data_IF_840108622203
#
_entry.id   IF_840108622203
#
_cell.length_a   1.000
_cell.length_b   1.000
_cell.length_c   1.000
_cell.angle_alpha   90.00
_cell.angle_beta   90.00
_cell.angle_gamma   90.00
#
_symmetry.space_group_name_H-M   'P 1'
#
loop_
_entity.id
_entity.type
_entity.pdbx_description
1 polymer ?
#
# COMPACT_ATOMS: atom_id res chain seq x y z
N UNK A 1 -7.01 -16.18 -23.35
CA UNK A 1 -5.27 -15.69 -23.89
C UNK A 1 -4.40 -14.96 -22.81
N UNK A 2 -3.80 -14.63 -23.24
CA UNK A 2 -2.44 -14.15 -22.08
C UNK A 2 -2.85 -12.46 -22.27
N UNK A 3 -2.87 -12.24 -20.93
CA UNK A 3 -2.88 -10.60 -20.67
C UNK A 3 -1.72 -9.95 -21.48
N UNK A 4 -2.11 -8.62 -21.81
CA UNK A 4 -1.46 -7.71 -22.54
C UNK A 4 -0.63 -6.89 -21.08
N UNK A 5 0.71 -6.36 -21.80
CA UNK A 5 0.94 -5.41 -20.64
C UNK A 5 0.32 -4.19 -20.13
N UNK A 6 -0.50 -4.19 -20.86
CA UNK A 6 -1.55 -2.82 -20.84
C UNK A 6 -2.50 -3.35 -19.89
N UNK A 7 -3.40 -4.47 -19.95
CA UNK A 7 -4.43 -5.15 -19.36
C UNK A 7 -3.92 -5.63 -17.95
N UNK A 8 -2.54 -5.64 -17.92
CA UNK A 8 -2.04 -6.14 -16.35
C UNK A 8 -1.75 -4.73 -15.78
N UNK A 9 -1.28 -3.72 -16.55
CA UNK A 9 -1.05 -1.91 -15.55
C UNK A 9 -2.20 -1.78 -14.97
N UNK A 10 -3.23 -1.95 -16.03
CA UNK A 10 -4.69 -1.40 -14.92
C UNK A 10 -4.89 -2.35 -14.43
N UNK A 11 -4.55 -3.77 -14.15
CA UNK A 11 -5.55 -4.77 -13.15
C UNK A 11 -4.43 -4.67 -11.97
N UNK A 12 -2.73 -4.19 -12.37
CA UNK A 12 -2.41 -3.42 -10.81
C UNK A 12 -3.16 -2.27 -10.31
N UNK A 13 -3.42 -1.13 -10.74
CA UNK A 13 -3.90 0.20 -10.75
C UNK A 13 -5.59 -0.37 -9.98
N UNK A 14 -6.60 -1.10 -10.96
CA UNK A 14 -7.98 -1.46 -10.16
C UNK A 14 -8.19 -2.38 -9.12
N UNK A 15 -6.94 -3.46 -9.58
CA UNK A 15 -6.44 -4.10 -8.11
C UNK A 15 -6.20 -3.87 -7.02
N UNK A 16 -5.77 -2.97 -6.85
CA UNK A 16 -4.86 -2.38 -6.03
C UNK A 16 -6.11 -0.96 -5.32
N UNK A 17 -7.02 -0.84 -5.76
CA UNK A 17 -8.32 0.03 -5.28
C UNK A 17 -9.43 -0.76 -4.91
N UNK A 18 -9.70 -1.92 -5.68
CA UNK A 18 -10.45 -2.96 -4.85
C UNK A 18 -9.64 -3.49 -3.80
N UNK A 19 -8.48 -3.90 -3.74
CA UNK A 19 -7.98 -4.60 -2.21
C UNK A 19 -8.24 -3.92 -1.23
N UNK A 20 -8.20 -2.42 -1.16
CA UNK A 20 -7.82 -1.52 -0.46
C UNK A 20 -9.56 -1.62 0.04
N UNK A 21 -10.39 -1.04 -1.23
CA UNK A 21 -11.62 -0.73 -0.44
C UNK A 21 -12.49 -2.66 0.39
N UNK A 22 -12.22 -3.84 -0.33
CA UNK A 22 -12.35 -4.79 0.71
C UNK A 22 -11.64 -5.02 1.44
N UNK A 23 -10.54 -4.59 1.74
CA UNK A 23 -9.99 -4.84 3.79
C UNK A 23 -10.44 -3.92 4.73
N UNK A 24 -10.53 -2.41 3.91
CA UNK A 24 -10.87 -1.11 4.87
C UNK A 24 -11.83 -1.58 6.14
N UNK A 25 -13.05 -2.65 5.85
CA UNK A 25 -13.82 -2.82 7.05
C UNK A 25 -13.08 -3.34 8.44
N UNK A 26 -11.71 -3.97 8.01
CA UNK A 26 -11.25 -4.57 8.79
C UNK A 26 -9.90 -4.57 9.37
N UNK A 27 -9.24 -3.46 8.97
CA UNK A 27 -8.32 -2.66 8.85
C UNK A 27 -7.85 -2.53 9.72
N UNK A 28 -6.24 -2.31 10.33
CA UNK A 28 -5.52 -2.75 11.57
C UNK A 28 -6.31 -3.42 12.80
N UNK A 29 -6.87 -4.33 12.28
CA UNK A 29 -7.52 -5.44 13.69
C UNK A 29 -5.66 -6.02 13.66
N UNK A 30 -4.90 -5.70 14.98
CA UNK A 30 -3.95 -6.19 15.64
C UNK A 30 -3.85 -7.62 15.77
N UNK A 31 -5.14 -7.76 17.48
CA UNK A 31 -4.81 -8.96 17.80
C UNK A 31 -5.75 -10.30 17.11
N UNK A 32 -5.10 -10.97 17.44
CA UNK A 32 -5.31 -12.48 16.45
C UNK A 32 -6.65 -12.87 16.69
N UNK A 33 -6.48 -13.09 18.31
CA UNK A 33 -8.00 -13.85 18.59
C UNK A 33 -9.19 -12.73 17.86
N UNK A 34 -9.19 -11.65 17.98
CA UNK A 34 -10.33 -10.82 17.72
C UNK A 34 -10.19 -10.75 16.36
N UNK A 35 -9.28 -10.50 15.64
CA UNK A 35 -9.27 -10.93 14.19
C UNK A 35 -10.02 -12.19 13.59
N UNK A 36 -9.48 -13.37 13.85
CA UNK A 36 -10.30 -14.74 14.05
C UNK A 36 -12.30 -14.59 14.27
N UNK A 37 -12.17 -14.00 15.48
CA UNK A 37 -13.53 -14.00 15.61
C UNK A 37 -14.03 -13.05 14.50
N UNK A 38 -13.68 -12.09 14.13
CA UNK A 38 -14.53 -10.79 12.91
C UNK A 38 -14.44 -11.75 11.45
N UNK A 39 -13.43 -13.03 11.79
CA UNK A 39 -13.57 -13.28 10.06
C UNK A 39 -14.34 -14.74 10.18
N UNK A 40 -14.91 -15.14 11.45
CA UNK A 40 -15.19 -16.25 12.02
C UNK A 40 -16.60 -16.34 11.23
N UNK A 41 -17.69 -15.23 10.84
CA UNK A 41 -18.97 -15.68 10.37
C UNK A 41 -18.49 -14.91 8.94
N UNK A 42 -17.41 -14.70 8.10
CA UNK A 42 -17.33 -14.37 6.80
C UNK A 42 -16.65 -15.49 5.74
N UNK A 43 -15.96 -16.31 6.36
CA UNK A 43 -15.24 -17.25 5.59
C UNK A 43 -16.66 -18.05 4.77
N UNK A 44 -15.90 -18.11 3.76
CA UNK A 44 -14.95 -17.81 2.56
C UNK A 44 -14.63 -16.02 1.92
N UNK A 45 -15.65 -15.76 2.28
CA UNK A 45 -15.76 -14.30 1.51
C UNK A 45 -15.93 -12.74 2.64
N UNK A 46 -14.00 -12.98 3.30
CA UNK A 46 -14.06 -11.96 3.91
C UNK A 46 -13.91 -10.63 3.60
N UNK A 47 -14.17 -9.94 2.21
CA UNK A 47 -14.13 -9.02 1.95
C UNK A 47 -14.98 -8.39 1.89
N UNK A 48 -15.40 -6.83 1.51
CA UNK A 48 -16.48 -6.04 1.51
C UNK A 48 -17.40 -6.03 2.93
N UNK A 49 -16.86 -6.42 4.07
CA UNK A 49 -17.92 -6.96 5.35
C UNK A 49 -18.70 -5.32 5.44
N UNK A 50 -19.84 -5.70 5.71
CA UNK A 50 -21.20 -4.69 6.00
C UNK A 50 -20.81 -4.03 7.12
N UNK A 51 -20.67 -4.61 8.26
CA UNK A 51 -20.66 -3.99 9.49
C UNK A 51 -19.07 -3.57 9.73
N UNK A 52 -18.35 -2.17 9.74
CA UNK A 52 -16.87 -2.38 10.15
C UNK A 52 -16.83 -2.81 11.07
N UNK A 53 -15.59 -3.47 11.35
CA UNK A 53 -14.48 -3.65 12.53
C UNK A 53 -13.53 -3.15 12.95
N UNK A 54 -13.11 -2.13 11.81
CA UNK A 54 -12.04 -1.05 12.04
C UNK A 54 -12.21 -0.63 13.55
N UNK A 55 -10.72 -0.73 14.36
CA UNK A 55 -11.34 -0.09 15.37
C UNK A 55 -11.22 1.23 15.58
N UNK A 56 -10.27 2.02 14.52
CA UNK A 56 -9.97 3.66 14.62
C UNK A 56 -10.79 4.51 13.99
N UNK A 57 -11.60 3.81 12.49
CA UNK A 57 -12.22 4.78 12.49
C UNK A 57 -13.63 3.74 11.34
N UNK A 58 -14.40 4.75 10.52
CA UNK A 58 -15.44 4.51 9.95
C UNK A 58 -15.66 5.00 8.98
N UNK A 59 -15.80 4.16 7.73
CA UNK A 59 -15.84 5.05 6.63
C UNK A 59 -17.11 3.70 5.83
N UNK A 60 -18.06 3.78 4.74
CA UNK A 60 -18.89 2.90 4.55
C UNK A 60 -17.86 2.04 3.61
N UNK A 61 -18.56 0.77 3.63
CA UNK A 61 -17.89 -0.47 2.94
C UNK A 61 -18.25 0.48 1.45
N UNK A 62 -16.53 -0.10 0.81
CA UNK A 62 -16.65 0.35 -0.61
C UNK A 62 -15.87 1.38 -1.13
N UNK A 63 -15.55 2.23 0.52
CA UNK A 63 -14.88 3.47 0.10
C UNK A 63 -13.50 2.98 0.20
N UNK A 64 -12.51 4.38 -0.15
CA UNK A 64 -11.37 4.03 0.28
C UNK A 64 -10.44 3.92 1.39
N UNK A 65 -9.47 3.67 1.58
CA UNK A 65 -8.71 4.07 2.96
C UNK A 65 -8.26 5.36 2.58
N UNK A 66 -7.46 5.92 3.50
CA UNK A 66 -6.06 6.69 3.37
C UNK A 66 -5.00 6.48 2.16
N UNK A 67 -4.89 5.39 2.32
CA UNK A 67 -4.18 4.50 1.54
C UNK A 67 -4.35 4.81 0.29
N UNK A 68 -6.20 3.70 -0.67
CA UNK A 68 -6.03 4.00 -1.60
C UNK A 68 -6.43 5.24 -2.28
N UNK A 69 -6.80 6.78 -1.35
CA UNK A 69 -7.12 7.78 -1.89
C UNK A 69 -5.94 8.89 -2.15
N UNK A 70 -5.02 8.15 -1.59
CA UNK A 70 -3.12 8.63 -1.69
C UNK A 70 -3.05 8.46 -3.35
N UNK A 71 -3.25 7.03 -3.54
CA UNK A 71 -3.34 6.53 -4.50
C UNK A 71 -4.38 7.32 -5.63
N UNK A 72 -5.29 7.29 -5.31
CA UNK A 72 -6.25 8.42 -6.53
C UNK A 72 -5.96 9.24 -7.02
N UNK A 73 -5.21 10.22 -5.89
CA UNK A 73 -4.70 11.82 -6.36
C UNK A 73 -3.33 11.48 -7.20
N UNK A 74 -2.65 9.78 -7.01
CA UNK A 74 -1.71 9.82 -7.65
C UNK A 74 -1.50 10.13 -8.86
N UNK A 75 -3.11 9.29 -9.20
CA UNK A 75 -3.36 8.58 -10.24
C UNK A 75 -3.61 10.16 -11.45
N UNK A 76 -4.92 10.33 -10.53
CA UNK A 76 -5.05 11.83 -11.32
C UNK A 76 -4.09 12.80 -11.91
N UNK A 77 -3.20 13.11 -10.74
CA UNK A 77 -1.81 14.19 -11.01
C UNK A 77 -1.16 13.28 -11.95
N UNK A 78 -1.02 12.17 -12.66
CA UNK A 78 -0.17 11.36 -14.09
C UNK A 78 -1.26 11.50 -14.97
N UNK A 79 -2.47 11.34 -14.67
CA UNK A 79 -3.21 10.99 -15.93
C UNK A 79 -3.05 12.89 -16.35
N UNK A 80 -3.59 14.02 -15.47
CA UNK A 80 -3.91 15.34 -16.07
C UNK A 80 -2.12 15.83 -16.88
N UNK A 81 -1.22 15.18 -15.74
CA UNK A 81 -0.02 15.80 -15.97
C UNK A 81 0.88 15.38 -17.59
N UNK A 82 0.50 14.10 -17.54
CA UNK A 82 0.81 13.28 -18.65
C UNK A 82 2.07 12.58 -18.00
N UNK A 83 2.71 12.85 -16.71
CA UNK A 83 3.67 12.40 -16.29
C UNK A 83 4.16 12.69 -15.03
N UNK A 84 5.09 11.96 -13.92
CA UNK A 84 5.48 12.87 -12.82
C UNK A 84 5.75 14.30 -12.53
N UNK A 85 4.78 14.91 -12.39
CA UNK A 85 4.71 16.34 -11.85
C UNK A 85 4.51 16.47 -10.30
N UNK A 86 5.61 17.15 -9.80
CA UNK A 86 5.62 17.50 -8.42
C UNK A 86 5.05 18.33 -7.56
N UNK A 87 5.06 19.16 -8.14
CA UNK A 87 4.19 20.42 -7.69
C UNK A 87 2.45 19.99 -7.80
N UNK A 88 2.26 19.68 -9.24
CA UNK A 88 0.62 19.41 -9.02
C UNK A 88 0.17 18.19 -8.84
N UNK A 89 1.14 17.26 -7.86
CA UNK A 89 1.06 16.13 -7.18
C UNK A 89 0.71 16.79 -5.64
N UNK A 90 1.50 17.64 -5.53
CA UNK A 90 1.78 18.60 -3.77
C UNK A 90 0.31 19.09 -3.73
N UNK A 91 0.41 20.37 -4.52
CA UNK A 91 -1.06 20.63 -4.76
C UNK A 91 -2.23 20.81 -4.68
N UNK A 92 -2.58 19.07 -5.59
CA UNK A 92 -3.62 18.31 -5.41
C UNK A 92 -3.72 17.35 -4.06
N UNK A 93 -3.00 16.73 -3.33
CA UNK A 93 -2.56 16.15 -2.29
C UNK A 93 -3.42 17.28 -1.28
N UNK A 94 -2.96 18.39 -1.25
CA UNK A 94 -2.70 19.47 -0.15
C UNK A 94 -4.20 19.96 0.03
N UNK A 95 -4.98 19.83 -1.22
CA UNK A 95 -6.06 20.37 -1.49
C UNK A 95 -7.30 19.12 -1.18
N UNK A 96 -6.88 18.15 -1.61
CA UNK A 96 -7.71 16.50 -0.90
C UNK A 96 -7.63 16.26 0.50
N UNK A 97 -6.57 16.64 1.11
CA UNK A 97 -6.37 15.87 2.24
C UNK A 97 -6.87 17.62 3.40
N UNK A 98 -6.23 18.47 2.78
CA UNK A 98 -6.09 19.74 3.61
C UNK A 98 -7.60 20.21 4.22
N UNK A 99 -7.99 21.42 4.85
CA UNK A 99 -8.80 21.66 5.47
C UNK A 99 -10.16 22.03 4.76
N UNK A 100 -11.02 21.88 5.41
CA UNK A 100 -12.55 22.16 4.80
C UNK A 100 -12.68 20.77 3.74
N UNK A 101 -12.41 19.60 3.68
CA UNK A 101 -12.19 18.27 3.83
C UNK A 101 -12.87 17.66 4.39
N UNK A 102 -13.22 16.09 4.22
CA UNK A 102 -13.44 14.88 4.90
C UNK A 102 -12.84 14.63 5.55
N UNK A 103 -11.41 14.80 5.59
CA UNK A 103 -10.38 14.77 6.33
C UNK A 103 -10.16 15.30 7.55
N UNK A 104 -11.01 16.93 7.55
CA UNK A 104 -10.82 17.61 8.09
C UNK A 104 -11.67 17.91 9.96
N UNK A 105 -11.10 16.59 10.54
CA UNK A 105 -11.65 16.16 11.92
C UNK A 105 -10.67 16.50 12.50
N UNK A 106 -11.11 16.42 14.23
CA UNK A 106 -9.90 16.85 15.27
C UNK A 106 -9.16 16.02 15.56
N UNK A 107 -9.49 14.72 15.54
CA UNK A 107 -8.54 13.84 15.32
C UNK A 107 -7.38 13.62 14.21
N UNK A 108 -7.58 14.42 13.37
CA UNK A 108 -7.03 14.40 11.70
C UNK A 108 -5.97 15.76 11.93
N UNK A 109 -6.51 16.57 12.49
CA UNK A 109 -5.67 17.85 12.95
C UNK A 109 -3.84 17.69 12.88
N UNK A 110 -3.34 18.61 11.59
CA UNK A 110 -1.87 18.43 11.49
C UNK A 110 -1.83 19.04 12.82
N UNK A 111 -1.94 19.82 13.51
CA UNK A 111 -1.54 20.86 14.65
C UNK A 111 -2.08 20.18 15.84
N UNK A 112 -2.62 19.05 15.94
CA UNK A 112 -3.00 18.35 17.47
C UNK A 112 -1.90 18.16 18.54
N UNK A 113 -2.01 19.07 19.68
CA UNK A 113 -1.30 18.33 20.59
C UNK A 113 -0.69 17.37 21.11
N UNK A 114 0.10 16.86 21.41
CA UNK A 114 0.18 15.48 21.97
C UNK A 114 -0.06 16.11 23.43
N UNK A 115 -1.11 14.86 24.21
CA UNK A 115 -0.95 15.11 25.32
C UNK A 115 -2.53 15.76 25.63
N UNK A 116 -3.36 15.40 24.89
CA UNK A 116 -5.09 16.12 25.22
C UNK A 116 -5.74 14.76 25.66
N UNK A 117 -6.71 14.98 25.97
CA UNK A 117 -7.78 13.54 26.33
C UNK A 117 -7.88 12.52 25.45
N UNK A 118 -7.85 11.37 25.58
CA UNK A 118 -8.15 10.55 25.32
C UNK A 118 -9.06 10.25 24.11
N UNK A 119 -8.65 9.73 22.94
CA UNK A 119 -9.56 10.12 21.44
C UNK A 119 -10.65 8.95 22.09
N UNK A 120 -12.05 8.77 21.40
CA UNK A 120 -13.05 8.41 21.50
C UNK A 120 -13.03 7.81 20.16
N UNK A 121 -12.78 6.54 19.92
CA UNK A 121 -12.46 5.34 18.99
C UNK A 121 -13.45 4.61 18.59
N UNK A 122 -13.86 4.14 17.49
CA UNK A 122 -13.28 4.78 16.22
C UNK A 122 -14.19 6.09 15.83
N UNK A 123 -13.15 6.95 15.44
CA UNK A 123 -14.00 8.23 14.96
C UNK A 123 -14.89 7.71 13.24
N UNK A 124 -15.91 8.61 13.20
CA UNK A 124 -16.61 8.99 12.32
C UNK A 124 -16.46 9.64 11.10
N UNK A 125 -15.62 9.19 10.04
CA UNK A 125 -15.03 9.39 8.82
C UNK A 125 -13.61 8.85 8.81
N UNK A 126 -12.82 9.68 7.81
CA UNK A 126 -11.65 8.80 7.60
C UNK A 126 -10.37 8.99 8.30
N UNK A 127 -9.27 8.36 8.50
CA UNK A 127 -8.30 8.43 9.70
C UNK A 127 -6.75 9.02 8.46
N UNK A 128 -6.86 10.36 9.08
CA UNK A 128 -5.73 10.89 8.26
C UNK A 128 -3.96 10.38 8.77
N UNK A 129 -3.32 10.11 7.80
CA UNK A 129 -1.67 9.28 7.96
C UNK A 129 -1.00 10.60 8.76
N UNK A 130 0.29 10.01 9.31
CA UNK A 130 1.31 10.91 10.11
C UNK A 130 2.04 11.00 9.34
N UNK A 131 2.80 10.58 8.07
CA UNK A 131 2.80 11.49 6.66
C UNK A 131 1.86 12.52 6.24
N UNK A 132 0.86 12.44 5.87
CA UNK A 132 0.13 13.67 5.34
C UNK A 132 -0.01 14.58 6.49
N UNK A 133 -0.16 14.63 7.79
CA UNK A 133 -0.23 15.38 8.51
C UNK A 133 0.76 16.09 8.65
N UNK A 134 1.86 15.84 8.42
CA UNK A 134 3.94 16.33 8.17
C UNK A 134 3.72 17.17 6.99
N UNK A 135 3.28 16.48 5.81
CA UNK A 135 2.95 16.73 4.67
C UNK A 135 2.37 18.09 4.87
N UNK A 136 1.01 17.93 5.46
CA UNK A 136 0.62 19.35 5.20
C UNK A 136 1.42 20.96 6.48
N UNK A 137 1.93 20.55 7.06
CA UNK A 137 2.37 21.23 8.40
C UNK A 137 4.02 21.89 7.44
N UNK A 138 4.53 21.01 6.14
CA UNK A 138 5.73 20.87 5.67
C UNK A 138 5.47 21.89 4.33
N UNK A 139 4.42 22.06 3.65
CA UNK A 139 3.88 22.85 3.04
C UNK A 139 3.34 24.11 3.26
N UNK A 140 2.63 24.05 4.47
CA UNK A 140 2.10 25.47 5.20
C UNK A 140 3.28 26.19 5.74
N UNK A 141 4.52 25.91 6.14
CA UNK A 141 5.52 26.26 6.24
C UNK A 141 6.50 26.76 5.26
N UNK A 142 6.55 26.43 3.69
CA UNK A 142 7.18 26.58 2.13
C UNK A 142 8.23 26.03 2.55
N UNK A 143 8.19 24.73 2.67
CA UNK A 143 9.24 23.61 2.68
C UNK A 143 9.15 23.10 1.13
N UNK A 144 10.77 23.38 0.68
CA UNK A 144 10.69 22.87 -0.75
C UNK A 144 10.41 21.07 -0.77
N UNK A 145 11.11 20.35 -0.07
CA UNK A 145 11.46 19.05 0.88
C UNK A 145 9.42 18.73 1.58
N UNK A 146 8.62 18.27 1.18
CA UNK A 146 7.39 18.26 1.66
C UNK A 146 7.31 17.08 2.26
N UNK A 147 7.91 15.67 1.90
CA UNK A 147 7.46 14.72 2.70
C UNK A 147 8.13 14.44 4.52
N UNK A 148 7.39 13.82 5.40
CA UNK A 148 7.64 13.80 6.56
C UNK A 148 9.08 12.36 6.57
N UNK A 149 10.17 12.62 7.55
CA UNK A 149 11.14 12.62 7.64
C UNK A 149 11.23 11.15 8.85
N UNK A 150 10.31 10.77 9.43
CA UNK A 150 9.77 10.03 10.62
C UNK A 150 8.91 8.89 10.39
N UNK A 151 8.33 9.72 9.49
CA UNK A 151 7.45 8.38 9.42
C UNK A 151 8.06 7.30 7.88
N UNK A 152 7.71 5.87 8.60
CA UNK A 152 7.96 4.78 8.17
C UNK A 152 7.01 3.47 7.51
N UNK A 153 5.58 4.60 7.53
CA UNK A 153 4.54 3.81 7.80
C UNK A 153 4.19 2.78 5.75
N UNK A 154 3.09 2.16 5.49
CA UNK A 154 3.33 1.55 4.41
C UNK A 154 2.87 2.64 3.29
N UNK A 155 2.60 3.90 3.52
CA UNK A 155 1.91 4.38 2.40
C UNK A 155 2.62 4.45 1.05
N UNK A 156 3.83 4.58 0.95
CA UNK A 156 4.73 4.32 -0.41
C UNK A 156 4.05 3.38 -0.92
N UNK A 157 4.54 2.11 -0.63
CA UNK A 157 3.65 0.43 -0.82
C UNK A 157 2.34 0.76 -1.40
N UNK A 158 1.01 1.17 -0.74
CA UNK A 158 0.40 1.09 -1.08
C UNK A 158 -0.27 1.86 -1.77
N UNK A 159 0.48 3.11 -1.94
CA UNK A 159 0.08 3.99 -3.16
C UNK A 159 0.56 3.95 -4.70
N UNK A 160 2.09 2.55 -4.74
CA UNK A 160 2.82 2.92 -5.52
C UNK A 160 2.06 2.34 -7.39
N UNK A 161 1.25 1.75 -7.42
CA UNK A 161 0.40 1.15 -8.47
C UNK A 161 0.34 2.21 -9.76
N UNK A 162 -0.31 3.79 -9.64
CA UNK A 162 -0.57 4.57 -10.74
C UNK A 162 1.23 4.42 -11.34
N UNK A 163 2.15 5.27 -10.68
CA UNK A 163 2.90 5.04 -10.71
C UNK A 163 3.91 4.37 -11.68
N UNK A 164 3.87 3.12 -11.03
CA UNK A 164 4.50 2.33 -11.82
C UNK A 164 4.33 1.18 -12.76
N UNK A 165 2.61 1.15 -12.87
CA UNK A 165 1.91 1.10 -14.26
C UNK A 165 2.13 1.95 -15.48
N UNK A 166 2.42 3.31 -14.70
CA UNK A 166 2.36 4.59 -16.17
C UNK A 166 4.48 3.97 -16.73
N UNK A 167 4.80 3.88 -16.05
CA UNK A 167 6.55 4.13 -16.82
C UNK A 167 7.18 2.39 -16.47
N UNK A 168 6.06 1.54 -16.60
CA UNK A 168 6.79 -0.19 -16.57
C UNK A 168 7.34 -0.19 -17.93
N UNK A 169 8.34 -0.61 -17.64
CA UNK A 169 9.49 -0.83 -18.73
C UNK A 169 10.63 0.62 -19.44
N UNK A 170 10.26 1.39 -18.32
CA UNK A 170 11.13 2.65 -18.70
C UNK A 170 12.30 2.80 -17.53
N UNK A 171 13.17 2.94 -18.28
CA UNK A 171 14.36 2.89 -17.30
C UNK A 171 14.65 4.03 -16.13
N UNK A 172 13.93 5.17 -16.36
CA UNK A 172 14.05 5.80 -14.80
C UNK A 172 12.45 5.82 -14.10
N UNK A 173 11.82 4.70 -14.46
CA UNK A 173 10.34 4.23 -13.58
C UNK A 173 10.83 4.46 -11.78
N UNK A 174 11.74 4.05 -11.77
CA UNK A 174 12.27 3.81 -10.23
C UNK A 174 12.42 5.35 -9.68
N UNK A 175 13.46 6.16 -10.27
CA UNK A 175 13.30 7.40 -10.52
C UNK A 175 12.25 8.28 -10.25
N UNK A 176 11.07 8.34 -10.95
CA UNK A 176 9.84 8.85 -11.02
C UNK A 176 9.02 8.19 -9.52
N UNK A 177 8.99 6.96 -9.29
CA UNK A 177 8.44 6.11 -7.99
C UNK A 177 9.24 6.92 -6.51
N UNK A 178 10.18 7.08 -6.76
CA UNK A 178 11.18 7.98 -5.88
C UNK A 178 10.78 9.21 -5.18
N UNK A 179 10.73 9.93 -6.56
CA UNK A 179 10.06 11.10 -6.38
C UNK A 179 8.37 11.43 -6.17
N UNK A 180 7.51 10.52 -6.02
CA UNK A 180 6.50 10.30 -5.62
C UNK A 180 6.01 10.41 -4.57
N UNK A 181 7.09 9.25 -3.45
CA UNK A 181 6.79 8.68 -2.47
C UNK A 181 7.57 10.26 -1.60
N UNK A 182 8.64 10.16 -2.15
CA UNK A 182 9.24 11.74 -1.17
C UNK A 182 7.88 13.29 -1.24
N UNK A 183 7.21 13.30 -1.80
CA UNK A 183 6.33 14.30 -1.19
C UNK A 183 5.12 13.95 -0.17
N UNK A 184 5.40 13.10 0.32
CA UNK A 184 4.88 12.57 1.79
C UNK A 184 5.66 12.14 2.68
N UNK A 185 6.30 11.30 2.23
CA UNK A 185 7.33 9.90 3.42
C UNK A 185 8.92 10.76 2.16
N UNK A 186 9.51 11.67 3.08
CA UNK A 186 10.64 11.88 2.80
C UNK A 186 11.71 10.69 3.55
N UNK A 187 11.54 9.61 4.23
CA UNK A 187 12.54 8.61 4.49
C UNK A 187 13.05 7.62 3.99
N UNK A 188 14.47 7.34 3.83
CA UNK A 188 15.56 6.71 3.13
C UNK A 188 14.80 4.94 3.49
N UNK A 189 14.69 4.72 4.40
CA UNK A 189 13.92 3.10 4.92
C UNK A 189 12.68 2.97 4.02
N UNK A 190 12.16 3.95 3.83
CA UNK A 190 10.46 3.82 3.38
C UNK A 190 10.92 3.90 1.68
N UNK A 191 11.45 5.21 1.31
CA UNK A 191 12.42 4.91 0.10
C UNK A 191 12.51 3.61 -0.31
N UNK A 192 13.40 3.17 0.09
CA UNK A 192 13.97 1.74 -0.47
C UNK A 192 13.56 0.47 -0.58
N UNK A 193 12.38 0.03 0.64
CA UNK A 193 12.07 -0.53 0.58
C UNK A 193 10.51 -0.53 -0.53
N UNK A 194 10.19 0.69 -0.78
CA UNK A 194 8.70 1.10 -1.63
C UNK A 194 9.36 0.57 -2.85
N UNK A 195 10.63 0.83 -3.33
CA UNK A 195 11.41 0.99 -4.98
C UNK A 195 11.88 -0.58 -4.99
N UNK A 196 11.62 -1.07 -3.69
CA UNK A 196 11.64 -2.76 -4.28
C UNK A 196 10.81 -3.23 -4.40
N UNK A 197 9.21 -2.99 -4.06
CA UNK A 197 7.95 -3.45 -4.36
C UNK A 197 7.49 -2.73 -5.69
N UNK A 198 7.81 -1.57 -6.27
CA UNK A 198 7.92 -1.08 -7.01
C UNK A 198 8.59 -2.29 -8.82
N UNK A 199 9.93 -2.80 -8.16
CA UNK A 199 10.09 -3.92 -9.00
C UNK A 199 9.50 -4.78 -9.13
N UNK A 200 8.97 -5.35 -7.64
CA UNK A 200 8.17 -6.71 -7.52
C UNK A 200 6.65 -6.06 -8.69
N UNK A 201 6.15 -5.09 -8.65
CA UNK A 201 5.23 -4.88 -8.85
C UNK A 201 5.16 -4.76 -10.62
N UNK A 202 6.31 -4.06 -11.04
CA UNK A 202 6.79 -3.92 -12.64
C UNK A 202 7.38 -5.42 -13.06
N UNK A 203 7.76 -6.08 -12.55
CA UNK A 203 8.07 -7.81 -12.74
C UNK A 203 6.86 -8.33 -13.15
N UNK A 204 5.74 -7.88 -12.19
CA UNK A 204 4.26 -8.98 -12.71
C UNK A 204 3.56 -7.89 -13.81
N UNK A 205 4.05 -6.58 -14.33
CA UNK A 205 3.27 -6.15 -15.30
C UNK A 205 3.70 -6.56 -16.27
N UNK A 206 5.30 -6.46 -16.51
CA UNK A 206 5.64 -6.84 -17.76
C UNK A 206 5.63 -8.45 -18.00
N UNK A 207 5.59 -9.45 -17.28
CA UNK A 207 5.82 -10.72 -17.52
C UNK A 207 4.54 -11.38 -17.10
N UNK A 208 3.94 -10.85 -16.37
CA UNK A 208 2.61 -11.93 -15.82
C UNK A 208 3.43 -12.44 -14.65
N UNK A 209 2.03 -13.11 -14.21
CA UNK A 209 2.24 -14.38 -12.70
C UNK A 209 4.16 -14.99 -13.40
N UNK A 210 4.55 -15.08 -12.44
CA UNK A 210 6.07 -15.34 -11.97
C UNK A 210 6.29 -15.93 -10.51
N UNK A 211 6.58 -17.47 -10.29
CA UNK A 211 6.60 -17.73 -9.40
C UNK A 211 8.72 -17.02 -8.67
N UNK A 212 9.35 -16.54 -10.01
CA UNK A 212 10.43 -16.30 -10.00
C UNK A 212 10.58 -14.60 -9.52
N UNK A 213 9.72 -14.13 -9.29
CA UNK A 213 9.50 -12.83 -9.44
C UNK A 213 10.72 -11.92 -7.96
N UNK A 214 10.52 -12.73 -6.95
CA UNK A 214 11.55 -12.50 -6.14
C UNK A 214 13.08 -12.56 -5.89
N UNK A 215 13.50 -13.87 -7.24
CA UNK A 215 14.64 -13.69 -7.33
C UNK A 215 15.56 -13.04 -8.38
N UNK A 216 14.04 -12.54 -9.23
CA UNK A 216 14.35 -11.83 -10.73
C UNK A 216 14.82 -10.15 -9.76
N UNK A 217 13.89 -9.78 -8.52
CA UNK A 217 14.42 -8.39 -8.18
C UNK A 217 15.32 -8.39 -6.84
N UNK A 218 15.49 -9.43 -6.74
CA UNK A 218 16.78 -10.17 -5.55
C UNK A 218 18.05 -10.04 -6.60
N UNK A 219 18.14 -10.30 -7.44
CA UNK A 219 19.44 -9.95 -8.90
C UNK A 219 19.40 -8.87 -9.08
N UNK A 220 18.39 -7.84 -9.66
CA UNK A 220 18.30 -6.77 -9.75
C UNK A 220 19.04 -5.66 -8.71
N UNK A 221 18.62 -5.68 -7.18
CA UNK A 221 19.29 -5.17 -5.81
C UNK A 221 20.71 -5.64 -6.05
N UNK A 222 20.52 -7.10 -6.29
CA UNK A 222 22.56 -6.84 -6.11
C UNK A 222 23.45 -6.67 -7.38
N UNK A 223 22.60 -6.31 -8.33
CA UNK A 223 24.17 -5.72 -9.72
C UNK A 223 23.95 -4.77 -8.85
N UNK A 224 25.75 -4.50 -9.06
CA UNK A 224 26.38 -2.97 -8.58
C UNK A 224 26.34 -2.31 -9.69
N UNK A 225 25.36 -2.08 -10.61
CA UNK A 225 25.15 -1.07 -11.55
C UNK A 225 23.70 -1.10 -11.80
N UNK A 226 23.12 -1.30 -10.92
CA UNK A 226 21.88 -1.21 -10.62
C UNK A 226 21.17 0.17 -10.91
N UNK A 227 20.15 0.78 -11.53
CA UNK A 227 19.12 1.38 -11.45
C UNK A 227 18.90 1.92 -10.03
N UNK A 228 18.96 3.29 -9.66
CA UNK A 228 18.82 4.32 -8.78
C UNK A 228 19.03 3.41 -7.23
N UNK A 229 20.77 3.18 -7.09
CA UNK A 229 20.88 2.63 -5.85
C UNK A 229 20.66 3.56 -4.84
N UNK A 230 19.99 2.63 -3.61
CA UNK A 230 19.81 3.38 -2.55
C UNK A 230 20.74 3.06 -1.03
N UNK A 231 20.97 3.52 -0.09
CA UNK A 231 21.90 3.39 0.71
C UNK A 231 21.46 1.94 1.54
N UNK A 232 20.40 2.07 1.86
CA UNK A 232 19.65 0.78 2.21
C UNK A 232 19.16 -0.28 1.88
N UNK A 233 19.41 -0.18 0.54
CA UNK A 233 19.40 -1.57 -0.22
C UNK A 233 20.48 -2.89 -0.01
N UNK A 234 20.77 -2.96 1.00
CA UNK A 234 21.62 -4.30 1.79
C UNK A 234 20.68 -4.81 3.08
N UNK A 235 19.89 -3.83 3.56
CA UNK A 235 18.73 -4.03 4.74
C UNK A 235 17.82 -4.65 3.86
N UNK A 236 17.24 -4.21 2.53
CA UNK A 236 16.11 -4.88 1.69
C UNK A 236 16.24 -6.42 1.22
N UNK A 237 17.52 -6.26 0.55
CA UNK A 237 18.34 -7.52 -0.28
C UNK A 237 18.06 -8.68 1.30
N UNK A 238 18.99 -8.32 2.70
CA UNK A 238 18.44 -9.35 3.58
C UNK A 238 17.29 -9.32 3.84
N UNK A 239 16.62 -8.84 3.96
CA UNK A 239 14.89 -9.14 4.43
C UNK A 239 14.32 -9.55 3.21
N UNK A 240 14.57 -9.81 1.94
CA UNK A 240 13.87 -10.63 0.69
C UNK A 240 14.52 -11.44 0.79
N UNK A 241 15.50 -11.82 0.52
CA UNK A 241 16.50 -12.92 0.77
C UNK A 241 16.03 -13.85 1.87
N UNK A 242 15.89 -13.39 2.80
CA UNK A 242 14.81 -14.13 4.77
C UNK A 242 13.55 -14.68 4.40
N UNK A 243 12.99 -13.32 3.56
CA UNK A 243 11.23 -13.77 3.25
C UNK A 243 11.49 -14.97 2.03
N UNK A 244 12.32 -15.25 0.79
CA UNK A 244 12.12 -15.91 0.15
C UNK A 244 12.38 -17.15 0.30
N UNK A 245 13.51 -17.57 1.37
CA UNK A 245 13.87 -18.56 2.03
C UNK A 245 12.82 -18.97 2.95
N UNK A 246 11.81 -18.79 3.50
CA UNK A 246 10.95 -19.14 4.13
C UNK A 246 9.60 -19.20 3.92
N UNK A 247 9.44 -18.92 2.34
CA UNK A 247 8.17 -18.60 1.71
C UNK A 247 7.64 -20.36 1.30
N UNK A 248 8.43 -21.26 1.63
CA UNK A 248 7.86 -22.75 1.54
C UNK A 248 7.26 -22.74 2.63
N UNK A 249 8.16 -22.39 3.83
CA UNK A 249 7.62 -22.96 5.30
C UNK A 249 6.69 -22.95 5.67
N UNK A 250 5.41 -22.37 5.29
CA UNK A 250 4.51 -21.91 5.55
C UNK A 250 3.33 -22.46 4.66
N UNK A 251 3.85 -23.57 3.81
CA UNK A 251 2.82 -24.27 2.96
C UNK A 251 2.65 -25.40 3.53
N UNK A 252 2.58 -25.91 5.00
CA UNK A 252 1.86 -26.80 5.71
C UNK A 252 0.52 -26.76 5.66
N UNK A 253 -0.35 -28.11 5.56
CA UNK A 253 -1.84 -28.07 5.50
C UNK A 253 -2.23 -28.01 7.47
N UNK A 254 -3.29 -27.71 7.52
CA UNK A 254 -4.68 -27.59 8.38
C UNK A 254 -4.20 -29.21 9.27
N UNK A 255 -3.35 -29.54 10.04
CA UNK A 255 -3.05 -29.84 11.23
C UNK A 255 -2.99 -29.60 12.44
N UNK A 256 -3.61 -29.80 13.64
CA UNK A 256 -3.45 -29.34 15.10
C UNK A 256 -1.94 -29.18 15.14
N UNK A 257 -1.47 -28.86 16.64
CA UNK A 257 -0.89 -28.65 17.54
C UNK A 257 1.16 -28.28 17.26
N UNK A 258 1.25 -27.39 17.35
CA UNK A 258 2.83 -27.32 17.13
C UNK A 258 3.13 -25.54 17.38
N UNK A 259 3.28 -25.39 19.01
CA UNK A 259 3.87 -24.28 19.26
C UNK A 259 5.34 -23.72 18.28
N UNK A 260 5.19 -22.19 17.64
CA UNK A 260 6.13 -22.31 17.21
C UNK A 260 6.29 -20.62 18.05
N UNK A 261 7.69 -20.35 18.97
CA UNK A 261 7.44 -19.12 19.55
C UNK A 261 8.49 -17.85 18.48
N UNK A 262 7.94 -17.43 17.70
CA UNK A 262 8.81 -15.83 17.86
C UNK A 262 8.00 -14.92 16.93
N UNK A 263 7.15 -14.12 17.59
CA UNK A 263 6.00 -13.31 17.44
C UNK A 263 7.50 -11.89 16.93
N UNK A 264 7.49 -11.71 15.71
CA UNK A 264 7.73 -10.72 15.17
C UNK A 264 7.13 -9.47 15.09
N UNK A 265 6.82 -8.50 16.12
CA UNK A 265 5.89 -7.39 16.19
C UNK A 265 6.50 -6.36 15.01
N UNK A 266 6.53 -6.48 13.58
CA UNK A 266 6.34 -5.63 12.89
C UNK A 266 5.30 -5.31 11.90
N UNK A 267 4.77 -4.62 11.56
CA UNK A 267 3.14 -4.53 10.82
C UNK A 267 3.70 -4.80 9.36
N UNK A 268 5.22 -4.51 8.54
CA UNK A 268 5.22 -3.96 7.06
C UNK A 268 4.89 -5.21 6.72
N UNK A 269 5.44 -6.32 6.97
CA UNK A 269 5.50 -7.91 6.43
C UNK A 269 3.79 -9.21 5.67
N UNK A 270 3.25 -8.62 6.95
CA UNK A 270 1.76 -9.58 7.43
C UNK A 270 1.20 -9.59 5.67
N UNK A 271 0.93 -8.62 4.95
CA UNK A 271 -0.02 -8.69 4.04
C UNK A 271 1.02 -9.17 2.35
N UNK A 272 2.38 -9.28 2.10
CA UNK A 272 2.78 -9.38 1.18
C UNK A 272 2.55 -10.89 0.51
N UNK A 273 2.23 -11.63 2.00
CA UNK A 273 1.92 -13.46 1.29
C UNK A 273 0.50 -13.90 1.32
N UNK A 274 -0.58 -13.33 1.14
CA UNK A 274 -1.68 -14.02 1.00
C UNK A 274 -2.41 -13.09 -0.11
N UNK A 275 -1.88 -12.06 -1.07
CA UNK A 275 -2.93 -11.58 -1.99
C UNK A 275 -2.50 -12.10 -2.93
N UNK A 276 -2.14 -13.50 -3.67
CA UNK A 276 -1.80 -14.55 -4.75
C UNK A 276 -3.11 -14.94 -4.67
N UNK A 277 -4.07 -14.32 -5.32
CA UNK A 277 -5.32 -14.76 -5.81
C UNK A 277 -4.78 -16.40 -6.89
N UNK A 278 -5.03 -17.13 -6.20
CA UNK A 278 -5.17 -18.52 -7.43
C UNK A 278 -6.23 -18.68 -8.01
N UNK A 279 -6.34 -17.85 -9.44
CA UNK A 279 -6.93 -18.57 -10.28
C UNK A 279 -8.07 -17.89 -10.20
N UNK A 280 -8.74 -16.38 -10.41
CA UNK A 280 -10.00 -16.25 -10.92
C UNK A 280 -10.36 -16.52 -12.37
N UNK A 281 -10.87 -17.66 -12.78
CA UNK A 281 -11.64 -17.94 -14.25
C UNK A 281 -12.53 -17.02 -14.35
N UNK A 282 -12.53 -15.93 -14.68
CA UNK A 282 -13.78 -14.66 -15.26
C UNK A 282 -14.41 -15.72 -16.20
N UNK A 283 -15.81 -16.11 -16.39
CA UNK A 283 -16.53 -16.54 -17.66
C UNK A 283 -17.48 -15.49 -17.75
N UNK A 284 -17.94 -15.16 -18.71
CA UNK A 284 -18.72 -13.58 -19.22
C UNK A 284 -20.16 -14.01 -19.51
N UNK A 285 -20.64 -15.21 -18.58
CA UNK A 285 -21.91 -15.84 -19.22
C UNK A 285 -22.93 -16.48 -18.37
N UNK A 286 -23.48 -16.08 -17.59
CA UNK A 286 -24.15 -16.78 -16.49
C UNK A 286 -25.68 -15.89 -16.03
N UNK A 287 -26.35 -16.06 -16.69
CA UNK A 287 -28.02 -15.56 -16.45
C UNK A 287 -28.68 -15.71 -15.25
N UNK A 288 -29.34 -15.03 -13.97
CA UNK A 288 -29.82 -15.57 -12.69
C UNK A 288 -30.94 -16.45 -12.84
N UNK A 289 -30.72 -17.92 -12.51
CA UNK A 289 -32.29 -18.62 -12.33
C UNK A 289 -32.64 -18.58 -11.00
N UNK A 290 -33.84 -18.81 -10.30
CA UNK A 290 -34.47 -19.08 -9.22
C UNK A 290 -34.26 -18.38 -8.52
#
# INVERSE_FOLDING_TARGET
MALSVRERAIGAIVGAAVADAAAQPMHWIYNLDRLREVLADLEPTPEFRADSANPFYRRKTGEQTCYGDQAYVLLESLSQCGGVHVDDLTQRTYKFFGTGTVYDLPLNDPYRKKGGPKAVLPIDGPWRHGSLKAFLRNVDAGKEETGCDEDCQMDGITKLAPVVAFYAGQGDMLEKVEKVIRVTQNNDICVAVTLAAARILEHFILNGPSPKALEAVLAQLNDPQRQNPQELDNVVIGKTTFALQNIHLRAYPHSATGMCPLAISSPVFCCFARCIPRSATWSPDGEPTG
#
